data_IF_707833109709
#
_entry.id   IF_707833109709
#
_cell.length_a   1.000
_cell.length_b   1.000
_cell.length_c   1.000
_cell.angle_alpha   90.00
_cell.angle_beta   90.00
_cell.angle_gamma   90.00
#
_symmetry.space_group_name_H-M   'P 1'
#
loop_
_entity.id
_entity.type
_entity.pdbx_description
1 polymer ?
#
# COMPACT_ATOMS: atom_id res chain seq x y z
N UNK A 1 -27.80 -17.33 34.09
CA UNK A 1 -28.02 -17.41 32.67
C UNK A 1 -28.18 -16.20 31.86
N UNK A 2 -29.22 -15.13 33.11
CA UNK A 2 -29.74 -13.46 31.95
C UNK A 2 -28.92 -12.73 32.24
N UNK A 3 -27.64 -13.03 33.07
CA UNK A 3 -26.84 -12.20 33.74
C UNK A 3 -25.31 -12.31 32.76
N UNK A 4 -25.13 -13.18 32.10
CA UNK A 4 -24.22 -13.70 31.07
C UNK A 4 -24.52 -12.86 29.86
N UNK A 5 -25.15 -13.39 29.49
CA UNK A 5 -26.03 -12.83 28.06
C UNK A 5 -26.56 -11.52 27.88
N UNK A 6 -26.48 -10.77 28.55
CA UNK A 6 -26.77 -9.18 28.72
C UNK A 6 -25.30 -8.46 28.99
N UNK A 7 -24.28 -8.58 29.97
CA UNK A 7 -23.11 -8.80 29.45
C UNK A 7 -22.19 -8.63 28.11
N UNK A 8 -22.60 -10.38 27.59
CA UNK A 8 -21.58 -10.70 26.13
C UNK A 8 -22.30 -9.65 24.80
N UNK A 9 -24.13 -9.17 25.00
CA UNK A 9 -24.05 -8.12 24.05
C UNK A 9 -24.06 -6.58 24.55
N UNK A 10 -23.78 -6.24 25.38
CA UNK A 10 -22.83 -5.16 25.64
C UNK A 10 -21.52 -4.80 25.10
N UNK A 11 -20.60 -5.95 25.58
CA UNK A 11 -18.90 -6.10 25.25
C UNK A 11 -19.46 -5.90 23.50
N UNK A 12 -20.01 -6.84 22.68
CA UNK A 12 -19.80 -6.61 21.51
C UNK A 12 -20.54 -4.99 20.52
N UNK A 13 -21.35 -4.63 21.12
CA UNK A 13 -22.06 -3.09 21.14
C UNK A 13 -20.84 -2.18 20.97
N UNK A 14 -19.82 -1.84 22.58
CA UNK A 14 -19.27 -1.32 22.78
C UNK A 14 -17.80 -1.58 21.62
N UNK A 15 -17.67 -2.82 21.29
CA UNK A 15 -16.60 -3.27 20.19
C UNK A 15 -17.11 -2.77 18.78
N UNK A 16 -18.56 -2.53 18.26
CA UNK A 16 -18.98 -2.67 17.42
C UNK A 16 -18.59 -1.05 17.06
N UNK A 17 -19.25 0.32 18.10
CA UNK A 17 -19.01 1.54 18.20
C UNK A 17 -17.43 2.05 18.19
N UNK A 18 -16.54 0.95 18.91
CA UNK A 18 -15.14 1.53 18.39
C UNK A 18 -14.69 1.44 16.91
N UNK A 19 -15.00 0.35 16.68
CA UNK A 19 -14.36 -0.08 15.10
C UNK A 19 -15.22 1.08 14.04
N UNK A 20 -16.70 1.52 14.59
CA UNK A 20 -16.96 2.37 13.84
C UNK A 20 -16.51 3.52 13.78
N UNK A 21 -16.17 4.50 15.15
CA UNK A 21 -15.53 5.22 15.15
C UNK A 21 -14.02 5.42 14.72
N UNK A 22 -13.22 3.94 14.24
CA UNK A 22 -12.03 4.15 13.53
C UNK A 22 -12.18 4.50 12.46
N UNK A 23 -13.22 3.69 11.78
CA UNK A 23 -14.00 4.08 10.35
C UNK A 23 -14.01 5.35 9.94
N UNK A 24 -14.60 6.05 11.04
CA UNK A 24 -15.05 7.25 10.34
C UNK A 24 -13.83 8.53 10.23
N UNK A 25 -13.18 7.96 11.58
CA UNK A 25 -11.64 8.92 11.74
C UNK A 25 -11.07 8.99 10.14
N UNK A 26 -11.21 8.50 9.36
CA UNK A 26 -10.34 7.97 8.06
C UNK A 26 -10.78 9.09 7.05
N UNK A 27 -11.90 10.17 7.28
CA UNK A 27 -12.00 10.85 6.61
C UNK A 27 -12.35 12.17 7.29
N UNK A 28 -11.37 12.95 6.57
CA UNK A 28 -10.74 14.14 6.93
C UNK A 28 -9.45 14.59 6.72
N UNK A 29 -8.51 14.66 5.49
CA UNK A 29 -7.64 15.45 4.87
C UNK A 29 -7.62 15.26 3.34
N UNK A 30 -8.78 15.69 2.90
CA UNK A 30 -8.47 16.33 1.58
C UNK A 30 -8.05 17.74 1.61
N UNK A 31 -6.81 17.68 1.96
CA UNK A 31 -5.69 18.49 1.80
C UNK A 31 -5.13 18.21 -0.20
N UNK A 32 -6.45 18.97 -0.93
CA UNK A 32 -6.16 18.58 -2.04
C UNK A 32 -5.18 20.62 -2.23
N UNK A 33 -3.96 19.52 -1.80
CA UNK A 33 -2.73 20.72 -2.54
C UNK A 33 -2.64 20.57 -3.92
N UNK A 34 -3.05 22.07 -4.50
CA UNK A 34 -3.17 22.10 -5.93
C UNK A 34 -1.46 22.17 -6.04
N UNK A 35 -1.08 21.42 -7.43
CA UNK A 35 0.66 21.30 -7.32
C UNK A 35 1.22 22.42 -7.58
N UNK A 36 2.08 23.00 -6.26
CA UNK A 36 2.93 23.91 -6.87
C UNK A 36 3.83 24.04 -8.01
N UNK A 37 3.79 24.40 -9.07
CA UNK A 37 4.78 24.60 -10.06
C UNK A 37 6.12 24.66 -9.39
N UNK A 38 6.64 24.31 -9.46
CA UNK A 38 8.04 25.07 -9.09
C UNK A 38 9.23 24.01 -8.01
N UNK A 39 8.11 22.93 -7.39
CA UNK A 39 9.18 22.46 -5.82
C UNK A 39 9.33 21.08 -6.06
N UNK A 40 9.67 20.58 -7.49
CA UNK A 40 9.65 18.93 -8.04
C UNK A 40 10.83 18.36 -7.34
N UNK A 41 12.05 19.42 -7.64
CA UNK A 41 13.75 18.85 -7.80
C UNK A 41 14.40 19.04 -6.32
N UNK A 42 14.21 18.84 -5.02
CA UNK A 42 15.32 19.17 -3.77
C UNK A 42 15.11 18.11 -2.77
N UNK A 43 13.84 17.55 -2.80
CA UNK A 43 13.00 16.77 -1.66
C UNK A 43 12.83 15.55 -1.79
N UNK A 44 12.14 14.72 -3.08
CA UNK A 44 11.90 13.31 -3.44
C UNK A 44 12.60 12.78 -3.72
N UNK A 45 12.69 11.91 -2.92
CA UNK A 45 13.42 10.57 -3.41
C UNK A 45 13.35 9.99 -5.15
N UNK A 46 14.57 9.71 -5.80
CA UNK A 46 14.19 10.04 -6.99
C UNK A 46 13.98 8.98 -7.27
N UNK A 47 13.30 8.51 -8.97
CA UNK A 47 12.71 7.12 -9.38
C UNK A 47 13.64 5.68 -9.81
N UNK A 48 14.70 6.37 -9.52
CA UNK A 48 16.04 5.02 -9.95
C UNK A 48 15.89 5.23 -8.16
N UNK A 49 16.61 5.64 -7.15
CA UNK A 49 16.38 5.46 -6.26
C UNK A 49 15.46 4.76 -5.54
N UNK A 50 13.71 5.16 -5.91
CA UNK A 50 12.73 3.93 -5.66
C UNK A 50 13.06 2.57 -6.29
N UNK A 51 13.91 2.49 -7.59
CA UNK A 51 13.69 1.50 -8.32
C UNK A 51 14.37 0.61 -7.74
N UNK A 52 15.95 1.13 -7.05
CA UNK A 52 17.01 0.36 -5.92
C UNK A 52 16.54 -0.44 -4.94
N UNK A 53 15.47 0.41 -4.25
CA UNK A 53 14.71 0.24 -3.08
C UNK A 53 13.84 -1.03 -3.26
N UNK A 54 13.26 -1.22 -4.53
CA UNK A 54 12.45 -1.81 -4.86
C UNK A 54 12.83 -3.29 -5.01
N UNK A 55 14.21 -3.22 -5.20
CA UNK A 55 15.23 -4.52 -5.63
C UNK A 55 15.37 -5.06 -4.37
N UNK A 56 15.63 -4.63 -3.28
CA UNK A 56 16.00 -4.94 -1.88
C UNK A 56 14.21 -5.74 -1.27
N UNK A 57 13.79 -5.07 -1.67
CA UNK A 57 12.34 -5.24 -0.80
C UNK A 57 11.78 -6.34 -1.70
N UNK A 58 11.71 -6.86 -2.79
CA UNK A 58 11.16 -7.66 -3.62
C UNK A 58 12.70 -9.43 -3.12
N UNK A 59 13.49 -8.58 -2.98
CA UNK A 59 14.55 -9.69 -2.32
C UNK A 59 14.33 -10.39 -1.09
N UNK A 60 13.25 -9.31 -0.25
CA UNK A 60 13.28 -9.64 1.46
C UNK A 60 11.97 -10.31 0.82
N UNK A 61 10.93 -10.23 0.01
CA UNK A 61 9.57 -10.98 -0.15
C UNK A 61 10.31 -12.25 -0.44
N UNK A 62 10.68 -12.08 -1.74
CA UNK A 62 11.58 -14.37 -1.84
C UNK A 62 11.82 -14.59 -1.37
N UNK A 63 12.61 -13.82 0.09
CA UNK A 63 13.36 -14.93 1.31
C UNK A 63 12.46 -15.14 2.66
N UNK A 64 11.46 -14.41 2.79
CA UNK A 64 10.96 -14.06 3.99
C UNK A 64 9.43 -14.73 3.80
N UNK A 65 8.77 -14.78 2.31
CA UNK A 65 7.04 -15.30 1.93
C UNK A 65 7.45 -16.34 0.98
N UNK A 66 6.51 -17.35 1.05
CA UNK A 66 6.61 -18.83 0.53
C UNK A 66 5.83 -18.27 -1.15
N UNK A 67 6.54 -18.41 -1.80
CA UNK A 67 6.27 -17.96 -3.65
C UNK A 67 5.70 -19.25 -4.24
N UNK A 68 4.30 -18.86 -4.30
CA UNK A 68 3.02 -19.16 -5.44
C UNK A 68 3.64 -19.79 -6.55
N UNK A 69 4.30 -20.54 -6.91
CA UNK A 69 4.87 -21.47 -8.09
C UNK A 69 3.62 -22.02 -9.31
N UNK A 70 3.10 -21.55 -9.66
CA UNK A 70 2.23 -21.43 -10.88
C UNK A 70 2.52 -20.35 -11.97
N UNK A 71 3.20 -21.16 -13.12
CA UNK A 71 3.47 -20.39 -14.19
C UNK A 71 2.23 -19.82 -15.03
N UNK A 72 1.50 -20.23 -14.45
CA UNK A 72 -0.20 -20.16 -15.84
C UNK A 72 -1.10 -18.80 -15.10
N UNK A 73 -0.66 -18.97 -13.75
CA UNK A 73 -1.38 -17.74 -12.91
C UNK A 73 -0.56 -16.60 -12.73
N UNK A 74 0.79 -16.83 -12.99
CA UNK A 74 2.22 -15.55 -12.86
C UNK A 74 1.63 -14.94 -14.26
N UNK A 75 1.72 -15.42 -15.23
CA UNK A 75 1.34 -15.14 -16.45
C UNK A 75 0.15 -14.00 -16.85
N UNK A 76 -0.54 -15.33 -16.49
CA UNK A 76 -1.98 -14.52 -16.12
C UNK A 76 -2.09 -13.01 -15.55
N UNK A 77 -1.43 -13.21 -14.40
CA UNK A 77 -1.61 -12.11 -13.19
C UNK A 77 -0.38 -10.79 -13.97
N UNK A 78 0.46 -11.24 -14.35
CA UNK A 78 1.60 -9.99 -14.98
C UNK A 78 0.38 -9.51 -16.44
N UNK A 79 -0.29 -10.31 -16.70
CA UNK A 79 -0.64 -9.40 -18.12
C UNK A 79 -1.69 -8.82 -18.09
N UNK A 80 -2.68 -9.06 -16.84
CA UNK A 80 -3.83 -8.25 -16.15
C UNK A 80 -2.95 -7.33 -15.46
N UNK A 81 -1.81 -7.08 -14.71
CA UNK A 81 -1.24 -6.11 -14.07
C UNK A 81 -0.69 -4.67 -15.68
N UNK A 82 -0.49 -5.46 -16.43
CA UNK A 82 0.63 -4.69 -17.15
C UNK A 82 -1.01 -4.04 -18.58
N UNK A 83 -2.00 -4.56 -18.72
CA UNK A 83 -2.95 -4.16 -19.40
C UNK A 83 -3.54 -3.24 -18.37
N UNK A 84 -3.41 -3.10 -17.03
CA UNK A 84 -4.49 -1.99 -16.25
C UNK A 84 -3.27 -1.06 -16.34
N UNK A 85 -1.64 -1.39 -16.32
CA UNK A 85 -0.53 -0.06 -16.05
C UNK A 85 -0.39 0.48 -17.55
N UNK A 86 -1.58 0.22 -18.60
CA UNK A 86 -1.19 0.98 -19.95
C UNK A 86 -2.60 2.31 -19.83
N UNK A 87 -3.77 2.39 -18.93
CA UNK A 87 -4.51 3.00 -18.65
C UNK A 87 -4.49 4.01 -17.20
N UNK A 88 -3.05 3.68 -16.52
CA UNK A 88 -2.39 4.03 -15.43
C UNK A 88 -1.82 5.59 -15.94
N UNK A 89 -1.73 6.30 -15.00
CA UNK A 89 -0.08 8.11 -14.83
C UNK A 89 0.95 7.65 -14.37
N UNK A 90 1.09 5.82 -14.58
CA UNK A 90 2.70 5.30 -14.04
C UNK A 90 3.61 6.03 -15.08
N UNK A 91 4.66 6.45 -14.20
CA UNK A 91 5.62 7.48 -14.92
C UNK A 91 6.68 5.95 -15.86
N UNK A 92 7.39 5.00 -14.30
CA UNK A 92 8.23 3.85 -14.38
C UNK A 92 6.83 3.11 -14.53
N UNK A 93 7.16 2.31 -15.53
CA UNK A 93 6.44 1.13 -16.30
C UNK A 93 7.04 -0.15 -15.46
N UNK A 94 8.35 -0.67 -15.05
CA UNK A 94 9.19 -1.60 -14.48
C UNK A 94 8.19 -2.38 -13.59
N UNK A 95 7.62 -3.02 -13.98
CA UNK A 95 6.62 -3.95 -12.59
C UNK A 95 7.44 -5.08 -12.69
N UNK A 96 7.48 -5.16 -11.11
CA UNK A 96 7.44 -6.83 -10.88
C UNK A 96 6.42 -7.26 -9.82
N UNK A 97 5.76 -8.56 -10.22
CA UNK A 97 4.68 -9.08 -9.58
C UNK A 97 5.38 -10.19 -8.91
N UNK A 98 4.91 -10.11 -7.37
CA UNK A 98 4.94 -11.39 -6.28
C UNK A 98 3.87 -12.34 -6.10
N UNK A 99 3.93 -13.07 -6.41
CA UNK A 99 2.54 -14.20 -6.18
C UNK A 99 3.40 -14.62 -4.60
N UNK A 100 2.50 -14.70 -3.55
CA UNK A 100 2.44 -15.27 -2.48
C UNK A 100 1.93 -16.43 -2.26
N UNK A 101 2.16 -17.98 -1.72
CA UNK A 101 1.43 -18.34 -1.28
C UNK A 101 0.76 -18.39 0.18
N UNK A 102 0.00 -17.74 -0.19
CA UNK A 102 -1.15 -17.12 1.21
C UNK A 102 -2.66 -16.80 1.13
N UNK A 103 -3.25 -17.66 2.23
CA UNK A 103 -4.81 -17.47 1.79
C UNK A 103 -5.49 -16.28 2.05
N UNK A 104 -5.11 -15.16 2.39
CA UNK A 104 -5.27 -14.32 3.33
C UNK A 104 -6.08 -13.65 1.57
N UNK A 105 -6.67 -12.80 1.39
CA UNK A 105 -7.68 -11.98 0.90
C UNK A 105 -6.51 -10.53 0.77
N UNK A 106 -5.05 -10.24 0.04
CA UNK A 106 -4.31 -8.93 -0.14
C UNK A 106 -3.93 -8.79 -1.28
N UNK A 107 -3.25 -7.63 -1.67
CA UNK A 107 -2.47 -7.42 -2.66
C UNK A 107 -1.93 -6.03 -1.91
N UNK A 108 -0.61 -5.61 -2.42
CA UNK A 108 -0.15 -4.58 -1.76
C UNK A 108 1.00 -3.79 -2.87
N UNK A 109 0.79 -2.17 -3.08
CA UNK A 109 1.85 -2.11 -3.75
C UNK A 109 3.13 -1.37 -2.81
N UNK A 110 4.90 -1.60 -3.53
CA UNK A 110 5.86 -1.57 -3.07
C UNK A 110 6.61 -0.32 -3.85
N UNK A 111 8.16 0.38 -2.99
CA UNK A 111 8.48 1.31 -4.35
C UNK A 111 8.99 0.16 -5.09
N UNK A 112 9.66 0.77 -6.36
CA UNK A 112 10.23 0.88 -7.53
C UNK A 112 9.66 -0.39 -8.50
N UNK A 113 8.04 -0.08 -8.42
CA UNK A 113 7.10 -1.09 -9.14
C UNK A 113 6.53 -2.17 -8.57
N UNK A 114 6.94 -2.30 -7.61
CA UNK A 114 6.43 -4.06 -6.72
C UNK A 114 5.02 -4.21 -6.11
N UNK A 115 4.55 -4.95 -6.80
CA UNK A 115 3.03 -5.65 -6.81
C UNK A 115 3.20 -7.11 -5.96
N UNK A 116 2.74 -7.13 -4.79
CA UNK A 116 2.26 -8.37 -4.00
C UNK A 116 1.09 -8.41 -4.20
N UNK A 117 0.74 -9.91 -4.46
CA UNK A 117 -0.48 -10.45 -4.43
C UNK A 117 -0.44 -11.82 -3.81
N UNK A 118 -1.34 -11.72 -3.13
CA UNK A 118 -1.44 -13.26 -2.40
C UNK A 118 -2.64 -14.31 -3.03
N UNK A 119 -2.13 -15.73 -2.94
CA UNK A 119 -3.24 -16.25 -3.87
C UNK A 119 -4.26 -16.49 -3.25
N UNK A 120 -4.86 -16.05 -2.26
CA UNK A 120 -6.21 -16.02 -1.57
C UNK A 120 -7.09 -14.98 -2.12
N UNK A 121 -6.40 -13.79 -2.56
CA UNK A 121 -7.08 -12.77 -3.70
C UNK A 121 -7.27 -13.34 -5.06
N UNK A 122 -6.93 -14.15 -5.74
CA UNK A 122 -7.20 -14.74 -6.80
C UNK A 122 -8.40 -15.93 -6.90
N UNK A 123 -7.97 -16.36 -5.82
CA UNK A 123 -9.06 -17.55 -5.55
C UNK A 123 -10.17 -17.63 -5.09
N UNK A 124 -10.35 -16.25 -4.12
CA UNK A 124 -11.57 -15.34 -3.87
C UNK A 124 -12.31 -14.74 -4.78
N UNK A 125 -11.33 -13.99 -5.80
CA UNK A 125 -11.97 -13.42 -6.81
C UNK A 125 -13.44 -13.98 -7.84
N UNK A 126 -14.65 -13.60 -7.36
CA UNK A 126 -15.44 -14.33 -8.63
C UNK A 126 -15.58 -13.83 -10.05
N UNK A 127 -14.91 -12.45 -9.88
CA UNK A 127 -14.67 -12.45 -11.90
C UNK A 127 -13.15 -11.40 -12.05
N UNK A 128 -12.92 -11.65 -13.30
CA UNK A 128 -11.67 -10.57 -13.58
C UNK A 128 -11.90 -9.28 -12.83
N UNK A 129 -12.67 -8.58 -12.97
CA UNK A 129 -13.43 -7.24 -12.40
C UNK A 129 -12.66 -6.90 -11.32
N UNK A 130 -13.13 -8.02 -10.08
CA UNK A 130 -13.00 -7.79 -8.91
C UNK A 130 -11.51 -7.89 -8.96
N UNK A 131 -10.58 -8.91 -9.17
CA UNK A 131 -9.69 -8.97 -8.89
C UNK A 131 -8.43 -7.78 -9.58
N UNK A 132 -8.95 -7.16 -10.86
CA UNK A 132 -8.86 -5.79 -11.49
C UNK A 132 -8.77 -4.99 -11.01
N UNK A 133 -9.96 -4.78 -10.08
CA UNK A 133 -10.84 -3.28 -9.20
C UNK A 133 -9.19 -3.60 -8.32
N UNK A 134 -9.09 -4.07 -7.65
CA UNK A 134 -7.84 -4.10 -6.34
C UNK A 134 -6.35 -4.08 -6.92
N UNK A 135 -6.25 -4.96 -8.07
CA UNK A 135 -4.82 -4.51 -8.26
C UNK A 135 -5.05 -2.87 -9.23
N UNK A 136 -5.87 -2.39 -9.84
CA UNK A 136 -6.10 -0.66 -10.29
C UNK A 136 -6.00 -0.18 -9.37
N UNK A 137 -5.90 -0.29 -7.91
CA UNK A 137 -6.06 0.44 -6.83
C UNK A 137 -4.59 0.57 -6.04
N UNK A 138 -3.44 -0.54 -5.96
CA UNK A 138 -2.48 -0.77 -5.97
C UNK A 138 -1.61 0.08 -6.79
N UNK A 139 -1.97 -0.48 -8.38
CA UNK A 139 -1.50 0.97 -9.28
C UNK A 139 -1.70 2.23 -9.07
N UNK A 140 -2.23 2.81 -8.80
CA UNK A 140 -2.86 4.01 -8.07
C UNK A 140 -1.94 4.66 -7.45
N UNK A 141 -1.82 3.70 -6.10
CA UNK A 141 -0.41 3.90 -4.94
C UNK A 141 0.88 3.95 -5.49
N UNK A 142 1.27 3.44 -6.38
CA UNK A 142 2.66 3.26 -7.33
C UNK A 142 2.53 4.63 -8.13
N UNK A 143 1.41 4.97 -9.07
CA UNK A 143 1.07 6.39 -9.89
C UNK A 143 1.44 7.82 -8.72
N UNK A 144 0.69 7.69 -7.56
CA UNK A 144 0.77 8.72 -7.00
C UNK A 144 2.07 8.72 -5.91
N UNK A 145 2.86 7.48 -6.18
CA UNK A 145 4.61 7.79 -5.34
C UNK A 145 3.89 7.20 -3.46
N UNK A 146 2.89 7.45 -3.17
CA UNK A 146 2.65 7.22 -2.08
C UNK A 146 4.00 6.49 -0.66
N UNK A 147 4.49 5.86 -1.26
CA UNK A 147 6.03 5.43 -0.78
C UNK A 147 6.55 6.99 -0.56
N UNK A 148 7.25 7.27 -1.74
CA UNK A 148 7.77 8.82 -1.50
C UNK A 148 7.87 9.84 -0.79
N UNK A 149 6.51 10.55 -1.17
CA UNK A 149 5.50 11.51 -0.30
C UNK A 149 5.77 10.77 1.20
N UNK A 150 5.27 9.59 1.65
CA UNK A 150 5.61 8.89 2.94
C UNK A 150 7.06 9.12 3.71
N UNK A 151 7.72 8.54 2.96
CA UNK A 151 9.08 8.84 3.42
C UNK A 151 9.76 10.17 3.67
N UNK A 152 9.09 11.08 2.56
CA UNK A 152 9.68 12.77 2.88
C UNK A 152 9.02 13.13 4.11
N UNK A 153 7.78 13.30 3.98
CA UNK A 153 7.18 13.65 5.66
C UNK A 153 7.83 13.10 6.80
N UNK A 154 8.62 11.47 6.75
CA UNK A 154 9.10 11.32 7.76
C UNK A 154 10.26 11.67 7.92
N UNK A 155 11.12 12.04 7.24
CA UNK A 155 12.43 12.96 7.26
C UNK A 155 12.66 14.15 7.66
N UNK A 156 10.83 15.05 7.44
CA UNK A 156 10.71 16.56 7.91
C UNK A 156 10.24 16.56 8.85
N UNK A 157 9.73 15.21 9.57
CA UNK A 157 9.45 15.33 11.15
C UNK A 157 10.62 14.89 11.82
N UNK A 158 11.25 14.18 11.54
CA UNK A 158 13.08 13.65 11.84
C UNK A 158 13.64 14.78 12.29
N UNK A 159 13.40 16.05 11.50
CA UNK A 159 14.54 17.17 11.01
C UNK A 159 13.80 18.17 11.91
N UNK A 160 12.38 18.43 12.11
CA UNK A 160 11.70 19.70 12.90
C UNK A 160 11.73 19.06 14.62
N UNK A 161 11.82 17.31 14.48
CA UNK A 161 11.90 17.09 16.47
C UNK A 161 13.34 17.54 16.82
N UNK A 162 14.41 17.30 15.31
CA UNK A 162 15.54 17.24 15.85
C UNK A 162 16.14 18.98 16.01
N UNK A 163 15.80 20.15 15.67
CA UNK A 163 15.64 21.30 15.37
C UNK A 163 14.90 21.77 16.93
N UNK A 164 13.50 21.25 17.36
CA UNK A 164 13.08 21.56 18.47
C UNK A 164 14.22 21.10 19.91
N UNK A 165 14.47 19.77 19.86
CA UNK A 165 15.42 19.29 20.71
C UNK A 165 16.82 20.35 21.30
N UNK A 166 17.03 21.04 19.83
CA UNK A 166 18.72 21.51 19.54
C UNK A 166 17.88 23.23 20.39
N UNK A 167 16.73 23.76 20.24
CA UNK A 167 16.38 25.00 20.73
C UNK A 167 15.91 24.97 21.85
N UNK A 168 15.34 23.87 22.47
CA UNK A 168 15.05 23.54 23.99
C UNK A 168 16.61 23.46 24.74
N UNK A 169 17.68 23.55 24.35
CA UNK A 169 18.87 23.94 25.25
C UNK A 169 19.61 24.57 25.31
N UNK A 170 19.23 26.11 24.32
CA UNK A 170 19.83 27.67 24.38
C UNK A 170 18.88 28.02 25.42
#
# INVERSE_FOLDING_TARGET
DIIEEKSMSRINISILIIVLTVLTSSHLNSDEELPVLGDASSSAISIASEYNLGRLYMAQIRRSLPEYLDPVTQDYTEHLVYRLAEYSELRDRRLEIALIDEKSINAFAAPGGIIGINAGLIYQSNTEGELASVLAHELAHLSQRHFARRMQRQKDRSLANSLMILGSIA
#
